data_IF_409097406001
#
_entry.id   IF_409097406001
#
_cell.length_a   1.000
_cell.length_b   1.000
_cell.length_c   1.000
_cell.angle_alpha   90.00
_cell.angle_beta   90.00
_cell.angle_gamma   90.00
#
_symmetry.space_group_name_H-M   'P 1'
#
loop_
_entity.id
_entity.type
_entity.pdbx_description
1 polymer ?
#
# COMPACT_ATOMS: atom_id res chain seq x y z
N UNK A 1 -19.68 44.11 -17.82
CA UNK A 1 -17.90 43.99 -18.74
C UNK A 1 -18.37 43.62 -19.87
N UNK A 2 -18.02 44.42 -20.72
CA UNK A 2 -18.47 44.44 -22.13
C UNK A 2 -17.62 43.19 -22.66
N UNK A 3 -17.67 42.37 -23.44
CA UNK A 3 -16.48 41.48 -24.10
C UNK A 3 -15.76 41.86 -24.68
N UNK A 4 -14.59 41.31 -24.48
CA UNK A 4 -13.33 42.42 -25.23
C UNK A 4 -12.90 41.19 -26.61
N UNK A 5 -12.76 40.04 -26.25
CA UNK A 5 -12.86 39.43 -27.64
C UNK A 5 -13.83 38.26 -28.00
N UNK A 6 -13.45 37.60 -29.37
CA UNK A 6 -15.14 36.65 -29.46
C UNK A 6 -14.08 35.90 -30.52
N UNK A 7 -14.37 34.61 -30.52
CA UNK A 7 -13.74 33.52 -31.15
C UNK A 7 -14.62 33.57 -32.78
N UNK A 8 -13.78 33.44 -34.01
CA UNK A 8 -14.44 33.15 -34.98
C UNK A 8 -14.14 32.08 -35.63
N UNK A 9 -13.20 31.20 -34.77
CA UNK A 9 -13.06 29.86 -35.81
C UNK A 9 -11.71 29.29 -35.57
N UNK A 10 -11.25 28.03 -36.12
CA UNK A 10 -10.14 27.26 -36.05
C UNK A 10 -9.56 26.74 -37.63
N UNK A 11 -8.42 27.17 -37.57
CA UNK A 11 -7.03 27.01 -38.91
C UNK A 11 -7.37 25.29 -38.91
N UNK A 12 -7.97 25.01 -39.99
CA UNK A 12 -8.04 23.69 -39.96
C UNK A 12 -6.58 22.63 -39.95
N UNK A 13 -5.24 23.74 -40.33
CA UNK A 13 -4.24 22.65 -40.91
C UNK A 13 -3.06 23.30 -39.53
N UNK A 14 -3.09 23.93 -39.18
CA UNK A 14 -2.06 24.14 -37.92
C UNK A 14 -3.08 24.74 -36.48
N UNK A 15 -3.88 24.13 -36.22
CA UNK A 15 -4.08 23.66 -34.43
C UNK A 15 -4.28 25.45 -34.36
N UNK A 16 -4.53 26.11 -35.18
CA UNK A 16 -4.76 27.80 -34.66
C UNK A 16 -6.18 28.18 -34.10
N UNK A 17 -6.80 29.01 -33.45
CA UNK A 17 -7.68 29.75 -33.07
C UNK A 17 -7.62 31.05 -33.43
N UNK A 18 -8.54 31.84 -34.71
CA UNK A 18 -8.82 32.88 -34.46
C UNK A 18 -9.50 33.66 -33.95
N UNK A 19 -9.22 34.66 -33.51
CA UNK A 19 -9.40 35.71 -31.86
C UNK A 19 -9.63 37.13 -32.69
N UNK A 20 -11.02 37.31 -32.32
CA UNK A 20 -11.54 38.75 -32.82
C UNK A 20 -11.05 39.67 -31.45
N UNK A 21 -10.29 41.23 -31.67
CA UNK A 21 -10.50 41.86 -30.34
C UNK A 21 -11.45 42.92 -30.73
N UNK A 22 -12.70 43.07 -30.08
CA UNK A 22 -13.20 43.66 -30.33
C UNK A 22 -13.40 45.17 -30.05
N UNK A 23 -12.72 45.89 -29.60
CA UNK A 23 -11.69 47.30 -29.63
C UNK A 23 -10.78 47.69 -30.55
N UNK A 24 -10.32 46.50 -31.31
CA UNK A 24 -9.50 47.28 -32.35
C UNK A 24 -9.63 46.66 -33.89
N UNK A 25 -10.91 46.04 -33.98
CA UNK A 25 -11.14 44.80 -35.23
C UNK A 25 -9.98 43.84 -35.29
N UNK A 26 -8.94 43.68 -34.98
CA UNK A 26 -7.53 42.91 -35.49
C UNK A 26 -8.28 41.58 -35.02
N UNK A 27 -7.71 40.49 -36.32
CA UNK A 27 -7.66 39.22 -35.57
C UNK A 27 -6.24 38.25 -35.19
N UNK A 28 -6.50 37.71 -33.88
CA UNK A 28 -5.55 37.44 -33.38
C UNK A 28 -4.98 35.79 -34.14
N UNK A 29 -4.05 35.33 -34.34
CA UNK A 29 -3.79 33.66 -34.07
C UNK A 29 -3.32 33.28 -33.06
N UNK A 30 -3.73 32.71 -32.81
CA UNK A 30 -3.30 31.50 -31.20
C UNK A 30 -3.07 30.08 -31.48
N UNK A 31 -2.56 29.41 -30.95
CA UNK A 31 -2.28 28.01 -30.69
C UNK A 31 -3.64 28.10 -29.80
N UNK A 32 -4.15 26.73 -29.75
CA UNK A 32 -5.54 26.36 -28.91
C UNK A 32 -5.29 26.10 -27.98
N UNK A 33 -3.88 25.73 -27.38
CA UNK A 33 -3.02 25.40 -26.15
C UNK A 33 -2.86 26.32 -25.33
N UNK A 34 -2.13 27.68 -26.31
CA UNK A 34 -1.85 28.66 -26.20
C UNK A 34 -3.16 29.91 -25.26
N UNK A 35 -4.40 29.23 -26.11
CA UNK A 35 -5.42 30.19 -25.61
C UNK A 35 -6.01 29.63 -24.55
N UNK A 36 -6.31 28.26 -24.52
CA UNK A 36 -6.25 27.73 -23.02
C UNK A 36 -6.37 28.31 -21.97
N UNK A 37 -4.95 28.74 -21.75
CA UNK A 37 -3.91 29.34 -20.57
C UNK A 37 -4.00 30.63 -20.49
N UNK A 38 -4.52 31.01 -21.68
CA UNK A 38 -4.76 32.73 -21.72
C UNK A 38 -5.44 33.52 -21.31
N UNK A 39 -5.42 34.72 -20.78
CA UNK A 39 -6.66 35.56 -19.93
C UNK A 39 -7.79 35.96 -21.20
N UNK A 40 -7.80 35.64 -21.94
CA UNK A 40 -8.48 35.29 -23.44
C UNK A 40 -9.67 34.32 -23.60
N UNK A 41 -9.43 33.46 -23.03
CA UNK A 41 -10.35 32.45 -22.33
C UNK A 41 -11.38 32.54 -21.41
N UNK A 42 -11.03 33.43 -20.32
CA UNK A 42 -12.14 33.86 -19.58
C UNK A 42 -13.00 35.20 -19.94
N UNK A 43 -13.08 35.66 -20.95
CA UNK A 43 -13.86 36.41 -21.96
C UNK A 43 -14.74 35.83 -22.92
N UNK A 44 -14.09 34.25 -23.30
CA UNK A 44 -14.90 33.63 -24.12
C UNK A 44 -16.58 32.81 -23.58
N UNK A 45 -17.64 32.99 -24.53
CA UNK A 45 -19.01 32.46 -24.13
C UNK A 45 -18.90 30.78 -23.98
N UNK A 46 -19.77 30.42 -23.15
CA UNK A 46 -20.09 29.12 -23.50
C UNK A 46 -20.19 28.15 -24.14
N UNK A 47 -20.63 28.78 -25.54
CA UNK A 47 -20.93 28.01 -26.75
C UNK A 47 -19.52 28.24 -27.38
N UNK A 48 -18.69 29.21 -26.97
CA UNK A 48 -16.91 29.54 -27.70
C UNK A 48 -16.36 28.45 -27.08
N UNK A 49 -16.04 28.00 -25.88
CA UNK A 49 -15.08 27.62 -24.66
C UNK A 49 -15.45 26.14 -25.25
N UNK A 50 -16.73 25.44 -25.50
CA UNK A 50 -17.15 24.62 -25.95
C UNK A 50 -16.51 23.82 -27.01
N UNK A 51 -16.46 25.07 -28.20
CA UNK A 51 -15.97 25.14 -29.38
C UNK A 51 -14.17 24.66 -29.11
N UNK A 52 -13.95 25.55 -28.15
CA UNK A 52 -12.56 24.95 -28.16
C UNK A 52 -11.81 24.12 -27.65
N UNK A 53 -12.67 23.56 -26.15
CA UNK A 53 -12.44 22.20 -25.73
C UNK A 53 -12.59 20.93 -26.93
N UNK A 54 -13.99 21.37 -27.76
CA UNK A 54 -14.26 20.36 -28.67
C UNK A 54 -12.47 20.41 -29.62
N UNK A 55 -12.30 21.27 -30.33
CA UNK A 55 -10.92 21.44 -30.83
C UNK A 55 -9.86 20.71 -30.13
N UNK A 56 -9.94 20.74 -28.88
CA UNK A 56 -8.73 20.76 -28.43
C UNK A 56 -8.62 18.40 -28.41
N UNK A 57 -9.80 18.55 -28.05
CA UNK A 57 -9.51 16.87 -28.03
C UNK A 57 -9.97 16.55 -29.29
N UNK A 58 -10.12 16.89 -30.51
CA UNK A 58 -9.89 16.48 -31.62
C UNK A 58 -8.80 16.95 -31.98
N UNK A 59 -8.07 17.38 -31.60
CA UNK A 59 -6.59 17.99 -32.31
C UNK A 59 -5.71 17.23 -32.05
N UNK A 60 -5.87 16.65 -30.28
CA UNK A 60 -4.83 16.12 -29.67
C UNK A 60 -5.15 15.00 -28.89
N UNK A 61 -4.88 14.13 -29.24
CA UNK A 61 -5.49 12.52 -28.63
C UNK A 61 -5.19 11.93 -27.76
N UNK A 62 -3.99 12.77 -27.21
CA UNK A 62 -3.52 12.87 -25.79
C UNK A 62 -4.07 13.34 -24.53
N UNK A 63 -5.24 13.95 -24.47
CA UNK A 63 -5.58 15.45 -23.37
C UNK A 63 -6.42 14.03 -22.43
N UNK A 64 -5.86 13.97 -21.42
CA UNK A 64 -6.82 13.32 -20.11
C UNK A 64 -8.29 13.45 -19.86
N UNK A 65 -8.78 13.06 -20.10
CA UNK A 65 -10.85 13.73 -19.74
C UNK A 65 -10.20 14.03 -18.59
N UNK A 66 -11.31 14.50 -17.88
CA UNK A 66 -12.17 14.67 -16.42
C UNK A 66 -12.43 12.96 -15.65
N UNK A 67 -13.32 12.51 -16.86
CA UNK A 67 -13.34 10.97 -16.09
C UNK A 67 -11.87 10.16 -16.24
N UNK A 68 -11.23 10.51 -16.97
CA UNK A 68 -10.08 9.26 -17.07
C UNK A 68 -8.72 9.71 -15.79
N UNK A 69 -9.02 11.04 -15.32
CA UNK A 69 -8.40 11.24 -13.82
C UNK A 69 -8.84 10.81 -13.02
N UNK A 70 -10.52 10.77 -12.54
CA UNK A 70 -11.08 10.60 -11.31
C UNK A 70 -10.80 8.90 -11.59
N UNK A 71 -11.65 7.86 -13.05
CA UNK A 71 -10.69 6.61 -12.92
C UNK A 71 -9.69 6.25 -12.93
N UNK A 72 -8.94 6.74 -12.67
CA UNK A 72 -7.25 6.41 -12.31
C UNK A 72 -6.99 6.57 -11.06
N UNK A 73 -7.63 7.65 -10.65
CA UNK A 73 -7.86 7.94 -9.08
C UNK A 73 -8.32 6.72 -8.33
N UNK A 74 -9.68 6.31 -9.01
CA UNK A 74 -10.66 5.38 -7.95
C UNK A 74 -9.88 4.10 -8.94
N UNK A 75 -9.09 3.33 -9.47
CA UNK A 75 -8.37 2.00 -9.42
C UNK A 75 -7.58 2.30 -8.61
N UNK A 76 -6.77 3.32 -8.31
CA UNK A 76 -5.50 3.11 -7.46
C UNK A 76 -5.79 3.39 -5.68
N UNK A 77 -7.50 3.96 -5.31
CA UNK A 77 -7.71 3.36 -4.37
C UNK A 77 -8.49 1.82 -4.13
N UNK A 78 -8.92 1.57 -4.95
CA UNK A 78 -9.14 0.09 -4.81
C UNK A 78 -8.03 -0.99 -5.18
N UNK A 79 -6.78 -0.67 -5.74
CA UNK A 79 -5.69 -1.36 -5.29
C UNK A 79 -4.82 -1.37 -3.94
N UNK A 80 -5.33 0.13 -2.93
CA UNK A 80 -4.48 0.31 -2.12
C UNK A 80 -5.27 -0.39 -1.05
N UNK A 81 -6.77 -0.40 -1.26
CA UNK A 81 -7.78 -1.32 -0.36
C UNK A 81 -7.77 -2.77 -0.35
N UNK A 82 -7.53 -3.07 -1.48
CA UNK A 82 -7.09 -4.61 -1.82
C UNK A 82 -5.84 -5.16 -0.87
N UNK A 83 -4.71 -4.49 -1.15
CA UNK A 83 -3.65 -4.55 -0.43
C UNK A 83 -3.42 -4.37 1.05
N UNK A 84 -4.51 -3.26 1.35
CA UNK A 84 -4.70 -3.12 3.15
C UNK A 84 -5.53 -4.01 3.80
N UNK A 85 -6.44 -4.88 2.68
CA UNK A 85 -7.44 -6.09 3.05
C UNK A 85 -6.16 -7.41 3.19
N UNK A 86 -5.92 -7.64 2.79
CA UNK A 86 -4.43 -8.36 2.41
C UNK A 86 -3.33 -8.91 3.29
N UNK A 87 -2.96 -7.42 3.34
CA UNK A 87 -2.37 -7.18 4.94
C UNK A 87 -2.92 -7.68 6.44
N UNK A 88 -4.26 -7.08 6.40
CA UNK A 88 -5.05 -7.49 7.49
C UNK A 88 -5.31 -8.96 7.46
N UNK A 89 -5.76 -9.59 6.47
CA UNK A 89 -5.83 -11.09 6.54
C UNK A 89 -4.16 -11.75 7.13
N UNK A 90 -3.38 -11.53 5.98
CA UNK A 90 -2.46 -12.53 6.25
C UNK A 90 -1.53 -11.91 7.90
N UNK A 91 -2.06 -11.05 8.43
CA UNK A 91 -1.49 -10.35 10.03
C UNK A 91 -2.14 -11.20 11.06
N UNK A 92 -3.71 -11.04 10.50
CA UNK A 92 -4.60 -12.06 11.60
C UNK A 92 -4.77 -13.25 11.78
N UNK A 93 -4.06 -13.60 10.14
CA UNK A 93 -4.12 -15.50 10.11
C UNK A 93 -3.22 -16.13 10.88
N UNK A 94 -1.82 -15.16 10.85
CA UNK A 94 -0.55 -15.57 11.31
C UNK A 94 -0.40 -15.87 12.96
N UNK A 95 -1.55 -14.55 13.34
CA UNK A 95 -1.57 -14.55 14.82
C UNK A 95 -2.40 -15.88 15.53
N UNK A 96 -3.59 -15.85 14.41
CA UNK A 96 -3.91 -17.41 15.12
C UNK A 96 -3.16 -18.62 14.89
N UNK A 97 -2.83 -18.73 13.56
CA UNK A 97 -1.91 -20.21 13.31
C UNK A 97 -0.82 -20.38 14.33
N UNK A 98 -0.43 -18.74 15.23
CA UNK A 98 0.70 -19.25 15.98
C UNK A 98 0.38 -19.99 17.55
N UNK A 99 -1.26 -20.28 17.15
CA UNK A 99 -1.88 -21.14 18.50
C UNK A 99 -1.38 -22.35 18.23
N UNK A 100 -0.93 -22.84 17.00
CA UNK A 100 -0.89 -24.01 16.63
C UNK A 100 0.66 -24.53 16.08
N UNK A 101 1.69 -25.09 17.16
CA UNK A 101 2.83 -25.52 16.46
C UNK A 101 2.88 -26.45 15.80
N UNK A 102 3.74 -26.98 14.81
CA UNK A 102 3.88 -28.18 13.87
C UNK A 102 5.35 -28.40 14.15
N UNK A 103 5.59 -29.81 14.40
CA UNK A 103 6.46 -30.26 14.20
C UNK A 103 7.22 -30.82 13.43
N UNK A 104 8.26 -30.15 12.44
CA UNK A 104 8.48 -30.49 11.14
C UNK A 104 9.72 -32.10 11.15
N UNK A 105 9.28 -32.97 11.27
CA UNK A 105 10.43 -34.01 11.47
C UNK A 105 12.00 -34.06 10.76
N UNK A 106 11.61 -33.72 9.20
CA UNK A 106 12.74 -33.34 8.32
C UNK A 106 13.91 -32.51 8.73
N UNK A 107 13.27 -31.76 9.57
CA UNK A 107 14.38 -30.14 9.87
C UNK A 107 14.67 -30.45 11.38
N UNK A 108 13.95 -31.42 12.42
CA UNK A 108 13.97 -31.37 13.51
C UNK A 108 13.46 -29.99 14.72
N UNK A 109 12.91 -29.02 14.14
CA UNK A 109 12.38 -27.72 14.42
C UNK A 109 10.91 -27.81 14.30
N UNK A 110 10.67 -26.81 15.66
CA UNK A 110 9.13 -27.05 15.87
C UNK A 110 8.75 -25.53 15.15
N UNK A 111 8.21 -25.15 14.07
CA UNK A 111 7.91 -24.03 13.87
C UNK A 111 6.06 -23.73 13.73
N UNK A 112 5.34 -22.71 13.68
CA UNK A 112 3.73 -22.12 13.69
C UNK A 112 3.82 -22.04 11.98
N UNK A 113 2.58 -22.29 11.34
CA UNK A 113 2.21 -21.96 10.15
C UNK A 113 2.42 -20.36 9.72
N UNK A 114 2.19 -19.90 11.04
CA UNK A 114 2.08 -17.98 11.09
C UNK A 114 3.21 -17.74 10.61
N UNK A 115 4.46 -18.61 10.63
CA UNK A 115 5.98 -18.25 10.39
C UNK A 115 6.47 -18.21 8.74
N UNK A 116 5.15 -18.50 8.49
CA UNK A 116 5.83 -18.83 6.79
C UNK A 116 4.44 -17.67 6.04
N UNK A 117 3.28 -17.68 6.66
CA UNK A 117 2.58 -16.69 6.16
C UNK A 117 2.75 -14.91 6.01
N UNK A 118 3.34 -14.74 7.77
CA UNK A 118 3.86 -13.15 8.08
C UNK A 118 5.40 -12.85 7.38
N UNK A 119 5.99 -13.46 6.50
CA UNK A 119 6.56 -13.01 5.39
C UNK A 119 5.89 -12.59 4.27
N UNK A 120 4.88 -12.69 3.70
CA UNK A 120 3.67 -11.66 3.41
C UNK A 120 3.20 -10.61 3.08
N UNK A 121 2.90 -10.56 4.93
CA UNK A 121 2.76 -9.34 5.24
C UNK A 121 4.32 -8.11 5.08
N UNK A 122 4.72 -8.51 5.04
CA UNK A 122 6.08 -7.46 4.54
C UNK A 122 6.35 -7.60 3.16
N UNK A 123 5.85 -8.82 2.02
CA UNK A 123 6.04 -7.80 1.15
C UNK A 123 4.44 -7.14 0.93
N UNK A 124 3.68 -6.85 1.18
CA UNK A 124 2.22 -6.00 1.11
C UNK A 124 2.50 -4.67 1.29
N UNK A 125 3.33 -5.03 2.46
CA UNK A 125 3.67 -3.59 3.43
C UNK A 125 4.80 -2.53 2.11
N UNK A 126 5.79 -3.52 1.56
CA UNK A 126 6.81 -3.43 0.36
C UNK A 126 5.94 -3.17 -0.31
N UNK A 127 5.24 -3.14 -1.32
CA UNK A 127 4.01 -2.98 -2.29
C UNK A 127 3.81 -1.57 -1.91
N UNK A 128 3.25 -1.16 -0.99
CA UNK A 128 2.22 0.01 -0.02
C UNK A 128 3.12 0.93 -0.09
N UNK A 129 4.06 0.67 0.49
CA UNK A 129 5.12 1.88 0.75
C UNK A 129 5.97 2.59 -0.94
N UNK A 130 6.03 1.05 -1.83
CA UNK A 130 6.80 1.54 -3.23
C UNK A 130 5.42 2.66 -3.66
N UNK A 131 4.19 2.19 -4.21
CA UNK A 131 3.46 2.78 -4.54
C UNK A 131 2.50 4.18 -4.19
N UNK A 132 2.40 4.18 -2.66
CA UNK A 132 1.32 4.78 -1.83
C UNK A 132 2.27 5.81 -1.06
N UNK A 133 3.43 5.44 -1.02
CA UNK A 133 4.76 6.11 0.05
C UNK A 133 4.47 5.78 1.62
N UNK A 134 4.84 6.22 2.13
CA UNK A 134 5.26 6.13 3.47
C UNK A 134 3.70 6.34 4.69
N UNK A 135 3.20 7.38 4.26
CA UNK A 135 1.81 8.00 4.53
C UNK A 135 1.14 7.41 5.02
N UNK A 136 0.97 6.44 3.26
CA UNK A 136 -0.41 5.57 3.35
C UNK A 136 -0.09 3.81 4.09
N UNK A 137 1.07 3.88 3.82
CA UNK A 137 1.59 2.58 4.15
C UNK A 137 1.57 2.61 5.68
N UNK A 138 2.30 3.52 6.53
CA UNK A 138 1.55 3.94 7.58
C UNK A 138 0.05 3.78 8.29
N UNK A 139 -0.98 4.28 7.31
CA UNK A 139 -2.11 4.21 7.45
C UNK A 139 -2.57 2.92 7.73
N UNK A 140 -1.87 2.10 6.82
CA UNK A 140 -2.55 0.56 6.45
C UNK A 140 -2.00 -0.22 7.84
N UNK A 141 -0.97 -0.11 8.21
CA UNK A 141 0.00 -0.63 9.35
C UNK A 141 -0.96 -0.72 10.62
N UNK A 142 -1.61 0.70 10.44
CA UNK A 142 -2.07 1.30 12.01
C UNK A 142 -3.82 0.43 11.87
N UNK A 143 -4.53 0.70 10.19
CA UNK A 143 -5.85 -0.40 10.21
C UNK A 143 -5.72 -1.55 10.61
N UNK A 144 -4.37 -2.08 9.99
CA UNK A 144 -4.52 -4.05 10.61
C UNK A 144 -3.51 -4.38 11.47
N UNK A 145 -2.91 -2.96 12.63
CA UNK A 145 -3.13 -3.28 14.04
C UNK A 145 -4.44 -3.51 14.67
N UNK A 146 -5.11 -2.25 14.80
CA UNK A 146 -6.57 -1.80 14.92
C UNK A 146 -7.33 -2.71 14.75
N UNK A 147 -7.72 -3.73 13.42
CA UNK A 147 -8.62 -4.86 13.22
C UNK A 147 -8.05 -6.15 14.14
N UNK A 148 -7.01 -6.48 14.21
CA UNK A 148 -6.41 -7.44 14.59
C UNK A 148 -6.69 -6.87 16.19
N UNK A 149 -6.50 -6.18 16.84
CA UNK A 149 -6.80 -5.58 18.52
C UNK A 149 -8.46 -5.28 18.66
N UNK A 150 -9.12 -5.46 17.73
CA UNK A 150 -10.88 -5.57 17.42
C UNK A 150 -11.39 -7.18 17.32
N UNK A 151 -10.52 -8.19 16.73
CA UNK A 151 -10.72 -9.21 16.42
C UNK A 151 -10.37 -9.92 17.69
N UNK A 152 -9.34 -8.97 19.22
CA UNK A 152 -8.97 -10.22 19.92
C UNK A 152 -10.22 -9.55 20.89
N UNK A 153 -10.09 -8.66 21.21
CA UNK A 153 -10.93 -7.85 22.53
C UNK A 153 -12.53 -8.72 22.04
N UNK A 154 -12.66 -8.94 21.02
CA UNK A 154 -14.50 -10.14 20.92
C UNK A 154 -14.08 -10.89 21.31
N UNK A 155 -12.70 -11.32 20.81
CA UNK A 155 -12.49 -13.03 21.01
C UNK A 155 -12.48 -13.13 22.81
N UNK A 156 -11.80 -12.30 23.52
CA UNK A 156 -11.75 -12.08 25.00
C UNK A 156 -12.68 -11.96 25.64
N UNK A 157 -13.79 -10.95 25.23
CA UNK A 157 -15.15 -11.18 25.43
C UNK A 157 -15.82 -12.53 25.08
N UNK A 158 -15.41 -13.32 24.35
CA UNK A 158 -16.11 -14.23 24.11
C UNK A 158 -16.02 -15.73 25.28
N UNK A 159 -14.70 -15.41 25.61
CA UNK A 159 -14.33 -16.20 26.80
C UNK A 159 -14.22 -16.01 28.00
N UNK A 160 -15.00 -14.36 28.31
CA UNK A 160 -15.43 -14.20 29.52
C UNK A 160 -16.96 -14.59 29.44
N UNK A 161 -17.64 -14.82 28.51
CA UNK A 161 -19.43 -15.10 29.16
C UNK A 161 -19.21 -16.98 29.26
N UNK A 162 -20.46 -17.41 30.29
CA UNK A 162 -20.42 -18.47 30.80
C UNK A 162 -20.63 -19.83 29.78
N UNK A 163 -19.51 -20.18 29.60
CA UNK A 163 -20.02 -22.07 29.04
C UNK A 163 -21.20 -22.26 29.23
N UNK A 164 -21.72 -23.45 28.52
CA UNK A 164 -22.82 -24.24 28.99
C UNK A 164 -22.24 -25.34 29.95
N UNK A 165 -22.94 -25.73 30.84
CA UNK A 165 -22.28 -26.74 31.95
C UNK A 165 -22.13 -28.48 30.87
N UNK A 166 -22.60 -28.30 29.54
CA UNK A 166 -22.67 -29.82 28.60
C UNK A 166 -21.68 -29.55 27.82
N UNK A 167 -20.43 -28.64 27.63
CA UNK A 167 -19.49 -28.13 26.90
C UNK A 167 -18.06 -28.45 27.37
N UNK A 168 -17.42 -29.50 26.79
CA UNK A 168 -16.26 -30.46 27.29
C UNK A 168 -14.80 -29.46 26.90
N UNK A 169 -15.10 -28.92 26.11
CA UNK A 169 -14.11 -28.04 25.43
C UNK A 169 -13.49 -26.42 26.46
N UNK A 170 -14.36 -26.24 27.21
CA UNK A 170 -14.27 -25.06 27.72
C UNK A 170 -12.97 -24.84 28.16
N UNK A 171 -12.51 -25.55 28.85
CA UNK A 171 -10.72 -25.42 29.45
C UNK A 171 -10.07 -25.50 28.39
N UNK A 172 -10.22 -26.33 27.33
CA UNK A 172 -9.21 -26.23 26.52
C UNK A 172 -9.18 -24.65 25.84
N UNK A 173 -10.51 -24.41 25.75
CA UNK A 173 -10.84 -23.22 24.69
C UNK A 173 -10.53 -22.15 25.07
N UNK A 174 -10.50 -22.12 26.95
CA UNK A 174 -9.74 -21.12 27.89
C UNK A 174 -8.30 -20.53 27.63
N UNK A 175 -7.45 -22.08 27.24
CA UNK A 175 -6.23 -21.95 27.42
C UNK A 175 -5.21 -21.65 26.28
N UNK A 176 -6.43 -21.89 24.95
CA UNK A 176 -5.90 -21.34 23.61
C UNK A 176 -5.73 -19.83 23.80
N UNK A 177 -7.00 -19.65 24.51
CA UNK A 177 -7.01 -17.95 24.30
C UNK A 177 -5.95 -17.52 24.97
N UNK A 178 -6.00 -17.77 26.13
CA UNK A 178 -4.62 -17.28 27.12
C UNK A 178 -3.37 -17.31 26.38
N UNK A 179 -3.24 -18.31 25.44
CA UNK A 179 -2.04 -18.35 24.26
C UNK A 179 -2.23 -17.26 23.24
N UNK A 180 -3.28 -17.26 22.64
CA UNK A 180 -3.35 -16.57 21.20
C UNK A 180 -3.50 -15.32 22.08
N UNK A 181 -3.67 -14.86 23.51
CA UNK A 181 -3.84 -13.14 23.72
C UNK A 181 -2.42 -13.01 24.51
N UNK A 182 -2.10 -14.00 24.80
CA UNK A 182 -0.16 -13.45 24.87
C UNK A 182 1.08 -13.22 23.83
N UNK A 183 0.23 -14.03 22.82
CA UNK A 183 1.44 -13.80 21.19
C UNK A 183 0.82 -12.75 20.47
N UNK A 184 -0.75 -12.35 20.65
CA UNK A 184 -1.09 -11.16 20.00
C UNK A 184 -0.40 -9.68 20.23
N UNK A 185 -0.06 -10.26 22.04
CA UNK A 185 0.34 -8.83 22.76
C UNK A 185 1.95 -8.48 22.24
N UNK A 186 2.33 -9.42 22.20
CA UNK A 186 4.12 -9.49 22.01
C UNK A 186 4.06 -9.16 20.31
N UNK A 187 3.42 -9.76 19.37
CA UNK A 187 3.63 -9.70 17.87
C UNK A 187 2.90 -8.43 18.10
N UNK A 188 1.78 -7.64 18.14
CA UNK A 188 1.52 -6.11 17.56
C UNK A 188 2.39 -4.94 18.37
N UNK A 189 3.16 -5.26 19.31
CA UNK A 189 4.13 -4.74 19.76
C UNK A 189 5.36 -4.48 18.82
N UNK A 190 5.57 -5.83 18.35
CA UNK A 190 7.01 -6.35 17.16
C UNK A 190 6.52 -4.97 15.70
N UNK A 191 5.39 -6.18 15.57
CA UNK A 191 4.83 -5.31 13.80
C UNK A 191 4.72 -4.11 13.92
N UNK A 192 4.37 -3.43 14.71
CA UNK A 192 4.38 -1.84 15.00
C UNK A 192 5.86 -1.42 14.77
N UNK A 193 6.38 -1.63 15.41
CA UNK A 193 7.97 -0.90 15.15
C UNK A 193 8.43 -1.88 14.04
N UNK A 194 8.63 -2.76 13.45
CA UNK A 194 9.43 -3.60 12.16
C UNK A 194 8.58 -3.21 11.43
N UNK A 195 7.54 -3.15 10.98
CA UNK A 195 6.66 -2.43 9.42
C UNK A 195 7.17 -1.14 9.50
N UNK A 196 6.82 -0.23 10.52
CA UNK A 196 7.31 1.17 10.53
C UNK A 196 8.71 1.69 9.99
N UNK A 197 9.70 0.96 10.47
CA UNK A 197 10.99 0.79 10.19
C UNK A 197 11.00 0.44 8.50
N UNK A 198 10.45 -1.06 8.65
CA UNK A 198 10.45 -1.66 6.97
C UNK A 198 10.50 -0.01 6.31
N UNK A 199 8.89 0.09 6.38
CA UNK A 199 8.60 1.33 5.27
C UNK A 199 9.53 2.94 4.99
N UNK A 200 9.78 3.17 6.46
CA UNK A 200 10.60 4.40 6.06
C UNK A 200 11.93 4.07 5.55
N UNK A 201 12.79 2.91 5.90
CA UNK A 201 14.32 2.82 5.42
C UNK A 201 13.62 2.14 3.71
N UNK A 202 12.53 1.83 3.36
CA UNK A 202 12.22 1.96 1.78
C UNK A 202 11.86 2.78 1.37
N UNK A 203 11.23 4.04 1.68
CA UNK A 203 10.75 4.89 1.35
C UNK A 203 12.40 6.37 1.59
N UNK A 204 13.21 5.78 2.24
CA UNK A 204 14.26 6.67 2.42
C UNK A 204 15.66 6.14 1.27
N UNK A 205 15.71 4.62 0.89
CA UNK A 205 16.27 4.28 0.27
C UNK A 205 15.86 4.62 -0.92
N UNK A 206 14.64 4.52 -1.50
CA UNK A 206 14.18 5.31 -2.70
C UNK A 206 14.49 6.33 -3.26
N UNK A 207 14.22 7.50 -2.13
CA UNK A 207 14.84 9.01 -2.64
C UNK A 207 16.23 8.77 -2.88
N UNK A 208 17.31 8.03 -2.12
CA UNK A 208 18.69 8.02 -2.46
C UNK A 208 19.48 7.41 -3.46
N UNK A 209 18.09 6.57 -3.59
CA UNK A 209 18.74 5.36 -5.34
C UNK A 209 18.32 5.80 -6.52
N UNK A 210 17.71 7.18 -6.67
CA UNK A 210 16.77 7.32 -7.29
C UNK A 210 15.46 6.28 -8.59
N UNK A 211 15.26 5.60 -7.68
CA UNK A 211 13.99 4.54 -8.17
C UNK A 211 14.79 3.02 -9.22
N UNK A 212 16.18 2.91 -8.84
CA UNK A 212 17.15 2.05 -10.17
C UNK A 212 17.17 0.97 -9.40
N UNK A 213 17.26 0.58 -8.10
CA UNK A 213 17.47 -0.64 -7.32
C UNK A 213 16.31 -0.88 -6.50
N UNK A 214 15.72 -1.48 -7.23
CA UNK A 214 14.19 -2.20 -6.83
C UNK A 214 14.62 -3.83 -6.02
N UNK A 215 15.17 -4.68 -5.99
CA UNK A 215 15.46 -5.76 -5.36
C UNK A 215 16.25 -5.29 -4.32
N UNK A 216 17.05 -4.35 -4.22
CA UNK A 216 18.02 -4.23 -2.89
C UNK A 216 17.72 -3.46 -1.63
N UNK A 217 16.88 -2.44 -1.91
CA UNK A 217 15.82 -1.64 -1.58
C UNK A 217 14.61 -2.23 -0.68
N UNK A 218 14.22 -3.92 -1.47
CA UNK A 218 13.22 -4.42 -1.37
C UNK A 218 13.96 -5.58 0.15
N UNK A 219 15.41 -6.02 -0.30
CA UNK A 219 15.62 -6.63 0.53
C UNK A 219 16.32 -6.43 1.85
N UNK A 220 17.27 -4.95 1.89
CA UNK A 220 17.81 -4.53 3.03
C UNK A 220 16.72 -3.90 3.85
N UNK A 221 15.24 -3.43 3.52
CA UNK A 221 14.16 -3.14 4.51
C UNK A 221 13.57 -4.06 5.36
N UNK A 222 13.06 -5.14 4.36
CA UNK A 222 12.88 -6.41 4.71
C UNK A 222 14.05 -7.07 6.22
N UNK A 223 15.23 -7.17 5.57
CA UNK A 223 16.06 -7.83 6.31
C UNK A 223 16.10 -6.89 7.69
N UNK A 224 16.51 -5.73 7.82
CA UNK A 224 16.71 -5.14 8.89
C UNK A 224 14.73 -5.19 9.89
N UNK A 225 14.07 -5.21 8.78
CA UNK A 225 12.91 -5.16 9.63
C UNK A 225 12.82 -6.30 10.39
N UNK A 226 13.20 -7.35 9.83
CA UNK A 226 13.14 -8.97 10.09
C UNK A 226 13.95 -9.21 11.47
N UNK A 227 15.21 -8.58 11.27
CA UNK A 227 16.03 -8.75 12.57
C UNK A 227 14.88 -8.06 13.81
N UNK A 228 14.45 -7.30 13.83
CA UNK A 228 13.87 -5.79 14.76
C UNK A 228 12.59 -6.69 15.70
N UNK A 229 12.19 -7.30 14.49
CA UNK A 229 10.88 -7.57 14.30
C UNK A 229 10.64 -9.39 15.07
N UNK A 230 11.97 -10.46 15.23
CA UNK A 230 12.32 -11.44 15.58
C UNK A 230 13.26 -11.28 17.13
N UNK A 231 13.61 -9.95 17.36
CA UNK A 231 14.12 -9.37 18.28
C UNK A 231 12.80 -8.95 19.35
N UNK A 232 12.20 -8.09 19.10
CA UNK A 232 11.16 -7.44 20.22
C UNK A 232 10.14 -8.46 20.00
N UNK A 233 9.51 -9.54 19.18
CA UNK A 233 9.12 -10.68 19.50
C UNK A 233 9.14 -11.43 20.88
N UNK A 234 10.39 -11.79 20.75
CA UNK A 234 10.92 -13.23 21.25
C UNK A 234 11.83 -12.36 22.41
N UNK A 235 12.03 -11.62 22.66
CA UNK A 235 12.12 -10.49 23.85
C UNK A 235 10.59 -10.46 24.63
N UNK A 236 10.08 -9.88 23.94
CA UNK A 236 8.55 -10.01 24.90
C UNK A 236 7.48 -11.13 24.94
N UNK A 237 7.83 -11.79 24.02
CA UNK A 237 6.97 -13.17 24.27
C UNK A 237 7.28 -13.88 25.36
N UNK A 238 8.60 -14.04 24.93
CA UNK A 238 9.50 -15.05 26.31
C UNK A 238 10.29 -14.61 27.52
N UNK A 239 10.35 -13.13 27.32
CA UNK A 239 11.01 -13.06 28.99
C UNK A 239 10.61 -12.95 29.86
N UNK A 240 11.35 -13.90 30.53
CA UNK A 240 11.26 -14.21 31.95
C UNK A 240 10.52 -16.25 32.09
N UNK A 241 10.29 -16.52 31.04
CA UNK A 241 9.43 -17.89 30.78
C UNK A 241 9.74 -19.02 30.03
N UNK A 242 11.61 -18.71 29.21
CA UNK A 242 12.12 -19.60 28.74
C UNK A 242 13.89 -19.03 29.03
N UNK A 243 14.57 -19.57 28.91
CA UNK A 243 16.39 -19.44 29.01
C UNK A 243 16.19 -19.22 28.23
N UNK A 244 17.82 -17.80 28.11
CA UNK A 244 18.10 -17.06 27.43
C UNK A 244 18.48 -17.93 25.53
N UNK A 245 19.07 -19.13 26.28
CA UNK A 245 19.71 -19.54 25.34
C UNK A 245 19.19 -20.04 23.91
N UNK A 246 17.58 -20.69 24.53
CA UNK A 246 16.55 -21.01 23.71
C UNK A 246 16.12 -19.97 22.79
N UNK A 247 16.02 -18.58 23.68
CA UNK A 247 15.15 -17.47 23.03
C UNK A 247 16.43 -16.98 21.94
N UNK A 248 17.04 -16.86 22.08
CA UNK A 248 18.32 -16.83 21.56
C UNK A 248 18.51 -17.74 19.91
N UNK A 249 17.89 -19.17 20.10
CA UNK A 249 18.19 -20.06 19.14
C UNK A 249 16.65 -19.72 17.83
N UNK A 250 15.90 -20.16 19.24
CA UNK A 250 14.55 -19.47 18.35
C UNK A 250 14.05 -17.76 17.46
N UNK A 251 15.03 -16.90 18.18
CA UNK A 251 15.32 -15.93 17.52
C UNK A 251 15.94 -16.33 16.17
N UNK A 252 17.09 -16.66 16.01
CA UNK A 252 18.14 -16.74 15.21
C UNK A 252 17.06 -17.89 13.42
N UNK A 253 16.78 -18.76 13.97
CA UNK A 253 15.53 -19.88 13.27
C UNK A 253 14.88 -18.56 12.10
N UNK A 254 13.57 -18.26 13.48
CA UNK A 254 12.61 -16.96 12.52
C UNK A 254 13.59 -16.07 11.76
N UNK A 255 14.60 -15.68 11.69
CA UNK A 255 15.60 -14.53 10.84
C UNK A 255 15.84 -15.08 9.86
N UNK A 256 16.42 -16.43 10.03
CA UNK A 256 16.63 -17.28 8.52
C UNK A 256 15.64 -17.58 7.91
N UNK A 257 14.77 -18.08 8.10
CA UNK A 257 13.26 -18.46 7.07
C UNK A 257 12.69 -16.87 6.83
N UNK A 258 12.73 -15.86 7.77
CA UNK A 258 11.98 -14.64 7.05
C UNK A 258 13.08 -13.89 6.06
N UNK A 259 14.34 -14.05 6.24
CA UNK A 259 15.12 -13.98 5.15
C UNK A 259 15.43 -14.61 3.73
N UNK A 260 15.06 -15.76 3.74
CA UNK A 260 14.84 -16.85 2.66
C UNK A 260 13.60 -16.28 2.64
N UNK A 261 12.33 -16.32 2.76
CA UNK A 261 11.36 -15.49 2.12
C UNK A 261 11.61 -14.16 1.30
N UNK A 262 12.37 -12.98 2.01
CA UNK A 262 12.23 -11.86 1.46
C UNK A 262 12.93 -11.98 0.27
N UNK A 263 14.25 -13.24 0.17
CA UNK A 263 14.62 -13.09 -1.09
C UNK A 263 13.83 -13.68 -1.95
N UNK A 264 12.41 -14.35 -1.76
CA UNK A 264 11.45 -14.58 -2.61
C UNK A 264 11.15 -13.64 -2.86
N UNK A 265 10.74 -13.02 -2.19
CA UNK A 265 9.97 -12.05 -2.10
C UNK A 265 10.32 -10.87 -3.34
N UNK A 266 11.09 -10.99 -3.69
CA UNK A 266 11.90 -9.43 -4.51
C UNK A 266 11.37 -10.36 -5.88
N UNK A 267 10.52 -11.16 -6.13
CA UNK A 267 10.20 -12.16 -7.63
C UNK A 267 8.44 -11.28 -7.53
N UNK A 268 7.71 -11.39 -6.61
CA UNK A 268 6.50 -10.53 -6.70
C UNK A 268 6.61 -9.05 -6.59
N UNK A 269 7.95 -8.43 -6.05
CA UNK A 269 8.03 -7.07 -6.26
C UNK A 269 8.30 -6.58 -7.56
N UNK A 270 9.15 -7.39 -8.36
CA UNK A 270 9.26 -6.93 -9.64
C UNK A 270 7.61 -7.09 -10.38
N UNK A 271 7.29 -7.81 -10.30
CA UNK A 271 5.83 -8.61 -11.03
C UNK A 271 4.49 -7.12 -10.80
N UNK A 272 4.60 -6.95 -9.21
CA UNK A 272 4.13 -6.06 -8.89
C UNK A 272 3.97 -4.66 -9.74
N UNK A 273 5.25 -4.20 -9.47
CA UNK A 273 5.67 -2.83 -10.18
C UNK A 273 5.74 -2.99 -11.22
N UNK A 274 5.66 -4.01 -12.43
CA UNK A 274 5.68 -4.43 -13.97
C UNK A 274 3.71 -4.60 -14.08
N UNK A 275 2.99 -4.77 -13.54
CA UNK A 275 1.18 -4.79 -13.45
C UNK A 275 1.23 -3.58 -12.82
N UNK A 276 1.50 -2.95 -11.69
CA UNK A 276 1.24 -1.43 -11.80
C UNK A 276 1.57 -0.35 -12.96
N UNK A 277 2.69 -0.63 -13.50
CA UNK A 277 3.36 0.41 -14.29
C UNK A 277 2.16 0.04 -15.64
N UNK A 278 1.68 -0.98 -15.92
CA UNK A 278 0.68 -1.40 -17.25
C UNK A 278 -0.82 -1.21 -16.91
N UNK A 279 -1.00 -1.35 -15.71
CA UNK A 279 -2.67 -0.58 -15.26
C UNK A 279 -2.87 0.28 -14.71
N UNK A 280 -1.62 1.45 -14.48
CA UNK A 280 -1.81 3.07 -13.62
C UNK A 280 -1.35 3.81 -14.91
N UNK A 281 -0.03 3.15 -15.42
CA UNK A 281 1.07 4.42 -15.81
C UNK A 281 0.76 4.14 -17.64
N UNK A 282 0.66 3.37 -17.85
CA UNK A 282 -0.16 3.75 -19.88
C UNK A 282 -1.00 4.85 -19.96
N UNK A 283 -0.44 6.37 -19.49
CA UNK A 283 -0.51 7.86 -20.32
C UNK A 283 0.80 8.23 -20.22
N UNK A 284 1.78 8.02 -19.92
CA UNK A 284 2.80 9.19 -19.80
C UNK A 284 3.92 8.46 -20.68
N UNK A 285 3.68 8.71 -21.94
CA UNK A 285 4.63 9.09 -23.46
C UNK A 285 3.45 9.29 -24.03
#
# INVERSE_FOLDING_TARGET
MGKKYKLLGFNGQDSTANVLILSTGKILKINVKELEKSEIADDLDNHEIKSLYRKIYSSFPNVPSVYEIEERNEKSWVVYSFLALLLTIFYTFSNIAAAKPVYIDYLDIIVTPGTFIYPFSFLVIDLLSEFYGFRLARKAIYMSLASNLIIVSLLSISTSLPAIASWDLNDQYNALMSHILSAIFASSLSFLVSELVNSYILCKLKDVTNSRFLALRVFFSTFIASILDSFVFCFIAFYGKLPVNQIVVMMIVQILIKIFFALFNIFPAYGSRYLFNRWVGKTAN
#
